data_IF_039706122267
#
_entry.id   IF_039706122267
#
_cell.length_a   1.000
_cell.length_b   1.000
_cell.length_c   1.000
_cell.angle_alpha   90.00
_cell.angle_beta   90.00
_cell.angle_gamma   90.00
#
_symmetry.space_group_name_H-M   'P 1'
#
loop_
_entity.id
_entity.type
_entity.pdbx_description
1 polymer ?
#
# COMPACT_ATOMS: atom_id res chain seq x y z
N UNK A 1 21.93 14.37 17.66
CA UNK A 1 20.73 13.60 18.14
C UNK A 1 20.48 12.82 17.47
N UNK A 2 20.40 11.65 18.54
CA UNK A 2 19.95 9.99 17.60
C UNK A 2 18.80 9.64 16.54
N UNK A 3 19.11 10.04 15.85
CA UNK A 3 17.56 8.99 14.93
C UNK A 3 17.91 7.56 14.50
N UNK A 4 16.54 6.97 14.54
CA UNK A 4 16.31 5.41 13.93
C UNK A 4 16.18 5.60 12.91
N UNK A 5 16.36 4.71 11.81
CA UNK A 5 15.93 4.34 10.81
C UNK A 5 15.85 2.74 10.64
N UNK A 6 14.74 2.19 10.39
CA UNK A 6 14.25 0.74 10.00
C UNK A 6 14.28 0.91 8.01
N UNK A 7 14.24 0.05 7.89
CA UNK A 7 14.07 -0.20 6.30
C UNK A 7 12.86 -1.75 6.13
N UNK A 8 12.14 -1.13 5.20
CA UNK A 8 11.03 -1.95 4.79
C UNK A 8 11.29 -3.04 3.33
N UNK A 9 11.62 -3.85 3.31
CA UNK A 9 12.06 -4.21 1.44
C UNK A 9 11.26 -5.40 0.72
N UNK A 10 10.93 -5.56 -0.21
CA UNK A 10 10.70 -6.01 -1.40
C UNK A 10 11.81 -6.28 -2.00
N UNK A 11 11.39 -7.52 -3.34
CA UNK A 11 12.30 -7.81 -4.01
C UNK A 11 12.34 -6.75 -5.23
N UNK A 12 11.81 -5.88 -5.53
CA UNK A 12 12.34 -4.30 -6.91
C UNK A 12 12.07 -2.96 -5.72
N UNK A 13 11.74 -2.99 -4.05
CA UNK A 13 11.44 -2.21 -3.63
C UNK A 13 12.04 -1.54 -2.26
N UNK A 14 12.63 -0.84 -1.80
CA UNK A 14 12.84 -0.48 -0.80
C UNK A 14 12.37 0.74 0.22
N UNK A 15 11.41 0.90 1.64
CA UNK A 15 11.05 1.81 2.14
C UNK A 15 11.84 1.97 3.06
N UNK A 16 12.25 3.58 3.46
CA UNK A 16 13.41 3.24 4.46
C UNK A 16 12.76 4.82 5.25
N UNK A 17 12.55 4.56 6.68
CA UNK A 17 11.87 5.47 7.50
C UNK A 17 13.00 6.03 8.82
N UNK A 18 13.33 7.43 8.59
CA UNK A 18 14.08 7.87 9.54
C UNK A 18 13.32 8.84 10.45
N UNK A 19 13.53 8.92 11.68
CA UNK A 19 12.69 9.58 12.93
C UNK A 19 13.80 9.76 14.19
N UNK A 20 12.81 10.45 14.66
CA UNK A 20 13.12 10.63 16.41
C UNK A 20 12.33 9.76 17.17
N UNK A 21 13.26 9.18 17.94
CA UNK A 21 12.57 7.85 18.72
C UNK A 21 11.85 8.80 20.11
N UNK A 22 11.01 7.86 20.41
CA UNK A 22 10.45 7.91 22.04
C UNK A 22 11.25 8.03 23.05
N UNK A 23 11.77 9.28 23.79
CA UNK A 23 12.00 9.24 24.97
C UNK A 23 11.40 9.48 26.34
N UNK A 24 10.18 9.16 25.64
CA UNK A 24 9.29 9.58 27.07
C UNK A 24 9.28 8.14 27.85
N UNK A 25 9.45 6.78 27.33
CA UNK A 25 9.78 5.51 28.37
C UNK A 25 10.99 5.18 27.52
N UNK A 26 11.91 4.61 28.61
CA UNK A 26 13.03 4.16 28.39
C UNK A 26 12.57 2.50 27.23
N UNK A 27 11.63 2.02 27.39
CA UNK A 27 11.23 0.69 26.66
C UNK A 27 11.05 1.61 25.12
N UNK A 28 10.72 2.22 25.02
CA UNK A 28 10.36 2.76 23.40
C UNK A 28 11.27 3.56 22.72
N UNK A 29 12.51 3.47 23.41
CA UNK A 29 14.18 3.99 22.59
C UNK A 29 14.10 3.29 21.05
N UNK A 30 14.16 2.56 20.91
CA UNK A 30 14.08 1.49 19.56
C UNK A 30 12.95 1.97 18.53
N UNK A 31 11.92 2.81 19.31
CA UNK A 31 10.98 3.23 18.02
C UNK A 31 10.62 4.61 17.84
N UNK A 32 10.72 4.89 16.71
CA UNK A 32 10.12 6.20 15.83
C UNK A 32 8.78 7.04 16.28
N UNK A 33 8.83 7.88 16.93
CA UNK A 33 7.65 8.70 17.34
C UNK A 33 7.24 9.96 16.13
N UNK A 34 8.31 10.21 15.25
CA UNK A 34 8.46 11.75 14.64
C UNK A 34 9.15 11.14 13.71
N UNK A 35 8.49 10.53 12.09
CA UNK A 35 9.24 10.74 11.38
C UNK A 35 9.44 12.13 10.30
N UNK A 36 10.96 12.01 10.63
CA UNK A 36 11.60 13.47 9.74
C UNK A 36 12.03 13.24 8.60
N UNK A 37 12.09 11.54 7.51
CA UNK A 37 12.26 11.93 6.88
C UNK A 37 12.04 10.34 6.01
N UNK A 38 11.27 10.12 4.91
CA UNK A 38 10.89 8.69 4.58
C UNK A 38 11.93 8.64 2.87
N UNK A 39 12.03 7.54 2.06
CA UNK A 39 12.61 7.24 0.57
C UNK A 39 12.23 5.88 0.67
N UNK A 40 11.52 6.34 -0.59
CA UNK A 40 11.37 4.58 -1.54
C UNK A 40 12.15 4.84 -2.30
N UNK A 41 12.81 3.87 -2.49
CA UNK A 41 13.89 3.32 -3.37
C UNK A 41 13.23 1.80 -4.58
N UNK A 42 13.14 2.47 -5.54
CA UNK A 42 12.65 1.16 -6.49
C UNK A 42 13.48 1.45 -7.50
N UNK A 43 13.44 -0.01 -7.96
CA UNK A 43 15.04 -0.33 -8.89
C UNK A 43 14.34 0.50 -10.20
N UNK A 44 16.06 1.05 -10.71
CA UNK A 44 16.07 1.19 -12.00
C UNK A 44 15.11 3.03 -11.86
N UNK A 45 14.61 3.56 -10.33
CA UNK A 45 14.10 4.60 -11.07
C UNK A 45 14.51 5.75 -9.80
N UNK A 46 13.92 7.15 -10.19
CA UNK A 46 14.48 8.04 -9.11
C UNK A 46 14.03 8.02 -7.55
N UNK A 47 14.56 8.00 -6.86
CA UNK A 47 14.12 8.28 -5.16
C UNK A 47 13.26 8.49 -5.20
N UNK A 48 12.02 8.48 -4.24
CA UNK A 48 11.19 9.51 -3.91
C UNK A 48 11.21 9.36 -2.27
N UNK A 49 11.42 10.64 -1.98
CA UNK A 49 11.38 11.18 -0.62
C UNK A 49 10.88 12.61 -0.24
N UNK A 50 10.58 12.36 1.00
CA UNK A 50 10.06 13.66 1.59
C UNK A 50 9.32 13.77 2.92
N UNK A 51 8.23 14.14 3.53
CA UNK A 51 7.95 14.65 5.13
C UNK A 51 6.94 13.24 5.29
N UNK A 52 6.44 13.30 6.44
CA UNK A 52 5.35 12.59 6.92
C UNK A 52 4.33 12.47 5.87
N UNK A 53 3.26 13.84 6.17
CA UNK A 53 2.31 14.07 4.75
C UNK A 53 2.47 13.77 3.35
N UNK A 54 3.52 13.92 3.46
CA UNK A 54 4.05 13.47 1.71
C UNK A 54 3.57 11.70 1.55
N UNK A 55 4.29 11.08 2.58
CA UNK A 55 4.26 9.84 2.67
C UNK A 55 3.16 9.07 3.07
N UNK A 56 1.96 10.04 3.58
CA UNK A 56 0.62 9.58 4.18
C UNK A 56 -0.28 9.40 2.21
N UNK A 57 -0.03 11.02 1.75
CA UNK A 57 -0.61 11.43 0.75
C UNK A 57 -0.41 9.86 -0.61
N UNK A 58 1.03 9.97 -0.53
CA UNK A 58 1.44 8.73 -1.81
C UNK A 58 0.62 6.71 -0.75
N UNK A 59 0.88 6.77 0.30
CA UNK A 59 0.05 5.34 1.01
C UNK A 59 -1.40 5.89 0.40
N UNK A 60 -2.06 7.22 0.31
CA UNK A 60 -3.52 7.26 0.62
C UNK A 60 -3.45 6.94 -1.13
N UNK A 61 -3.01 7.12 -1.80
CA UNK A 61 -2.77 7.39 -3.65
C UNK A 61 -2.57 5.50 -4.01
N UNK A 62 -1.82 5.17 -3.35
CA UNK A 62 -1.65 3.65 -3.70
C UNK A 62 -2.76 2.58 -3.20
N UNK A 63 -3.24 2.92 -1.70
CA UNK A 63 -4.18 1.99 -1.41
C UNK A 63 -5.75 2.48 -2.30
N UNK A 64 -5.94 3.55 -2.35
CA UNK A 64 -7.19 4.22 -3.15
C UNK A 64 -7.20 3.53 -4.93
N UNK A 65 -6.08 3.48 -5.35
CA UNK A 65 -6.12 2.93 -6.82
C UNK A 65 -5.94 1.59 -6.98
N UNK A 66 -5.24 0.78 -5.61
CA UNK A 66 -5.39 -0.58 -6.01
C UNK A 66 -6.76 -1.30 -5.72
N UNK A 67 -7.92 -0.33 -4.75
CA UNK A 67 -9.29 -0.97 -4.61
C UNK A 67 -9.85 -0.63 -5.64
N UNK A 68 -9.66 0.61 -6.81
CA UNK A 68 -10.15 1.19 -8.33
C UNK A 68 -9.92 -0.38 -9.06
N UNK A 69 -8.99 -1.01 -8.85
CA UNK A 69 -8.22 -1.92 -10.11
C UNK A 69 -8.96 -3.07 -9.52
N UNK A 70 -9.27 -3.50 -8.17
CA UNK A 70 -10.00 -4.49 -7.96
C UNK A 70 -11.27 -4.57 -8.11
N UNK A 71 -11.91 -3.56 -8.70
CA UNK A 71 -13.90 -3.04 -8.83
C UNK A 71 -13.66 -2.86 -10.54
N UNK A 72 -12.40 -3.38 -10.68
CA UNK A 72 -12.59 -3.43 -12.38
C UNK A 72 -13.30 -1.92 -13.14
N UNK A 73 -12.99 -1.14 -12.12
CA UNK A 73 -12.75 0.64 -12.59
C UNK A 73 -11.76 0.87 -13.64
N UNK A 74 -11.97 1.52 -14.28
CA UNK A 74 -10.91 2.52 -15.21
C UNK A 74 -10.21 3.34 -13.66
N UNK A 75 -9.47 2.35 -13.56
CA UNK A 75 -8.17 2.88 -12.30
C UNK A 75 -7.64 3.91 -12.54
N UNK A 76 -7.80 4.92 -11.99
CA UNK A 76 -7.39 6.36 -12.04
C UNK A 76 -7.16 7.04 -10.80
N UNK A 77 -6.23 7.59 -10.23
CA UNK A 77 -5.75 8.57 -9.08
C UNK A 77 -5.38 9.49 -9.16
N UNK A 78 -5.95 10.51 -9.03
CA UNK A 78 -5.86 12.05 -8.79
C UNK A 78 -5.81 12.75 -8.25
N UNK A 79 -4.56 13.44 -7.15
CA UNK A 79 -4.32 14.44 -6.12
C UNK A 79 -3.14 15.42 -6.71
N UNK A 80 -3.31 16.17 -5.74
CA UNK A 80 -2.01 17.52 -5.80
C UNK A 80 -0.78 17.22 -5.69
N UNK A 81 -0.17 16.16 -4.91
CA UNK A 81 0.74 15.44 -5.26
C UNK A 81 1.03 14.37 -6.24
N UNK A 82 0.69 13.32 -6.42
CA UNK A 82 0.61 12.17 -7.30
C UNK A 82 -0.88 11.83 -7.86
N UNK A 83 -0.32 11.74 -9.25
CA UNK A 83 -1.63 10.63 -10.13
C UNK A 83 -0.98 9.38 -10.51
N UNK A 84 -1.88 8.35 -10.47
CA UNK A 84 -1.22 7.48 -10.89
C UNK A 84 -2.62 6.87 -11.63
N UNK A 85 -2.34 6.30 -12.83
CA UNK A 85 -2.82 5.98 -14.21
C UNK A 85 -2.92 4.70 -14.65
N UNK A 86 -3.66 3.65 -15.02
CA UNK A 86 -3.85 2.90 -15.77
C UNK A 86 -3.12 3.00 -16.94
N UNK A 87 -2.29 2.15 -17.72
CA UNK A 87 -1.81 2.34 -19.06
C UNK A 87 -2.10 0.82 -20.12
N UNK A 88 -1.89 -0.23 -18.98
CA UNK A 88 -2.73 -1.12 -19.82
C UNK A 88 -2.56 -2.16 -18.39
N UNK A 89 -2.87 -3.67 -18.93
CA UNK A 89 -2.76 -4.78 -18.01
C UNK A 89 -1.47 -5.02 -17.19
N UNK A 90 -0.39 -4.57 -17.65
CA UNK A 90 1.16 -5.05 -17.20
C UNK A 90 1.65 -3.71 -16.39
N UNK A 91 1.40 -2.38 -16.58
CA UNK A 91 1.56 -1.24 -16.58
C UNK A 91 0.85 -0.22 -16.10
N UNK A 92 1.21 0.51 -15.08
CA UNK A 92 0.85 2.02 -14.56
C UNK A 92 1.89 2.74 -14.42
N UNK A 93 1.07 4.14 -14.82
CA UNK A 93 2.19 5.78 -15.14
C UNK A 93 1.87 6.23 -13.71
N UNK A 94 2.98 6.76 -12.65
CA UNK A 94 3.34 7.34 -11.95
C UNK A 94 3.56 8.57 -12.25
N UNK A 95 2.79 9.95 -11.81
CA UNK A 95 3.07 11.44 -11.64
C UNK A 95 3.30 11.89 -10.55
N UNK A 96 4.62 12.09 -10.59
CA UNK A 96 4.89 12.87 -8.76
C UNK A 96 4.54 14.44 -9.19
N UNK A 97 3.89 15.10 -8.60
CA UNK A 97 3.68 16.63 -8.77
C UNK A 97 4.76 17.44 -7.80
N UNK A 98 5.26 18.42 -8.56
CA UNK A 98 5.79 19.54 -6.76
C UNK A 98 5.28 20.23 -6.32
N UNK A 99 5.62 20.69 -5.44
CA UNK A 99 4.64 21.84 -4.74
C UNK A 99 5.08 23.08 -5.39
N UNK A 100 5.98 22.83 -6.18
CA UNK A 100 7.17 24.39 -6.79
C UNK A 100 6.54 24.29 -8.05
N UNK A 101 5.51 25.24 -8.97
CA UNK A 101 5.60 25.66 -9.88
C UNK A 101 6.07 25.65 -11.25
N UNK A 102 7.38 25.99 -10.82
CA UNK A 102 8.67 25.31 -11.63
C UNK A 102 9.42 24.38 -12.14
N UNK A 103 9.19 23.55 -11.06
CA UNK A 103 9.60 22.39 -11.15
C UNK A 103 8.60 21.05 -11.69
N UNK A 104 9.18 20.74 -13.17
CA UNK A 104 8.37 19.71 -14.02
C UNK A 104 7.86 18.63 -13.22
N UNK A 105 6.65 17.76 -13.55
CA UNK A 105 6.44 16.75 -12.63
C UNK A 105 7.33 15.46 -13.26
N UNK A 106 7.54 14.57 -12.00
CA UNK A 106 8.47 13.33 -12.39
C UNK A 106 7.42 12.56 -13.02
N UNK A 107 7.77 11.59 -14.10
CA UNK A 107 6.87 10.67 -14.76
C UNK A 107 7.38 9.97 -14.65
N UNK A 108 7.32 8.31 -14.84
CA UNK A 108 7.67 6.80 -14.77
C UNK A 108 6.67 5.93 -14.96
N UNK A 109 6.53 5.08 -15.48
CA UNK A 109 6.39 3.68 -15.78
C UNK A 109 6.69 2.76 -14.23
N UNK A 110 5.60 2.05 -14.21
CA UNK A 110 6.09 0.70 -13.27
C UNK A 110 5.27 -0.43 -13.65
N UNK A 111 5.54 -1.67 -13.01
CA UNK A 111 4.88 -2.57 -13.66
C UNK A 111 3.79 -3.39 -12.82
N UNK A 112 3.02 -4.56 -12.20
CA UNK A 112 2.33 -5.25 -11.91
C UNK A 112 2.91 -5.60 -10.47
N UNK A 113 4.45 -6.48 -10.57
CA UNK A 113 5.40 -6.77 -9.70
C UNK A 113 5.54 -5.39 -8.49
N UNK A 114 6.47 -4.48 -9.36
CA UNK A 114 6.92 -3.22 -8.50
C UNK A 114 5.81 -2.32 -7.68
N UNK A 115 4.79 -2.64 -8.22
CA UNK A 115 3.32 -1.95 -7.45
C UNK A 115 3.08 -2.35 -6.65
N UNK A 116 3.07 -4.08 -6.47
CA UNK A 116 2.04 -5.07 -5.27
C UNK A 116 3.57 -4.99 -4.24
N UNK A 117 5.07 -4.68 -4.55
CA UNK A 117 6.23 -4.77 -3.55
C UNK A 117 6.22 -2.96 -3.08
N UNK A 118 5.83 -1.77 -3.68
CA UNK A 118 5.50 -0.61 -2.96
C UNK A 118 4.12 -0.85 -1.87
N UNK A 119 3.04 -1.55 -2.18
CA UNK A 119 1.85 -1.63 -1.08
C UNK A 119 2.50 -2.77 0.01
N UNK A 120 2.92 -3.52 -0.54
CA UNK A 120 3.70 -4.55 0.73
C UNK A 120 4.61 -4.15 1.31
N UNK A 121 5.58 -2.83 1.28
CA UNK A 121 6.28 -2.36 1.86
C UNK A 121 5.08 -1.33 2.92
N UNK A 122 3.96 -0.41 2.44
CA UNK A 122 3.89 -0.15 2.96
C UNK A 122 2.55 -0.67 4.40
N UNK A 123 2.26 -1.89 3.57
CA UNK A 123 1.43 -3.03 4.88
C UNK A 123 2.46 -3.05 5.62
N UNK A 124 3.83 -3.85 5.66
CA UNK A 124 5.12 -3.62 6.37
C UNK A 124 5.25 -2.54 7.33
N UNK A 125 5.23 -1.58 6.89
CA UNK A 125 5.16 -0.38 7.67
C UNK A 125 4.07 -0.15 8.69
N UNK A 126 2.75 -0.19 8.24
CA UNK A 126 1.71 -0.18 8.55
C UNK A 126 1.46 -0.93 10.06
N UNK A 127 1.95 -2.45 9.79
CA UNK A 127 1.91 -3.39 10.62
C UNK A 127 2.67 -3.18 12.09
N UNK A 128 3.82 -2.49 11.41
CA UNK A 128 5.17 -2.39 12.34
C UNK A 128 4.75 -1.32 13.83
N UNK A 129 5.26 -2.60 15.04
CA UNK A 129 4.93 -1.83 16.29
C UNK A 129 6.75 -1.07 16.31
N UNK A 130 7.30 -0.39 15.28
CA UNK A 130 8.76 0.47 15.46
C UNK A 130 8.30 1.57 15.19
N UNK A 131 7.35 1.50 14.31
CA UNK A 131 6.82 3.40 13.78
C UNK A 131 5.33 3.59 14.28
N UNK A 132 5.50 4.51 15.17
CA UNK A 132 3.79 5.23 15.53
C UNK A 132 3.55 6.60 14.68
N UNK A 133 2.12 6.53 14.91
CA UNK A 133 1.38 7.60 14.59
C UNK A 133 1.01 7.82 12.67
N UNK A 134 1.57 6.81 11.79
CA UNK A 134 1.66 7.10 10.50
C UNK A 134 0.32 7.62 10.24
N UNK A 135 -0.84 7.14 10.63
CA UNK A 135 -1.99 7.44 10.25
C UNK A 135 -2.58 8.56 10.72
N UNK A 136 -3.48 9.50 10.50
CA UNK A 136 -4.49 10.55 11.08
C UNK A 136 -5.59 9.24 11.13
N UNK A 137 -6.66 9.94 12.31
CA UNK A 137 -7.74 8.48 12.73
C UNK A 137 -8.73 8.72 10.94
N UNK A 138 -8.89 9.63 9.94
CA UNK A 138 -9.40 9.53 8.64
C UNK A 138 -9.01 8.33 8.13
N UNK A 139 -7.75 8.52 8.11
CA UNK A 139 -7.33 7.19 6.79
C UNK A 139 -7.41 5.71 7.92
N UNK A 140 -7.86 5.37 8.83
CA UNK A 140 -8.16 4.58 9.51
C UNK A 140 -9.48 4.01 9.26
N UNK A 141 -10.23 5.43 9.05
CA UNK A 141 -11.60 5.05 8.49
C UNK A 141 -11.91 4.51 7.17
N UNK A 142 -10.90 5.22 6.31
CA UNK A 142 -11.16 4.83 4.86
C UNK A 142 -10.65 3.43 4.57
N UNK A 143 -9.94 3.03 5.41
CA UNK A 143 -9.20 1.71 4.91
C UNK A 143 -10.21 0.47 5.89
N UNK A 144 -11.04 0.70 7.05
CA UNK A 144 -11.44 -0.08 7.55
C UNK A 144 -13.51 -0.09 6.72
N UNK A 145 -13.93 1.03 6.69
CA UNK A 145 -14.76 1.17 5.38
C UNK A 145 -14.77 0.70 3.68
N UNK A 146 -13.90 0.46 3.26
CA UNK A 146 -13.91 0.19 1.78
C UNK A 146 -13.11 -1.52 1.99
N UNK A 147 -13.16 -1.96 2.94
CA UNK A 147 -12.51 -3.62 2.96
C UNK A 147 -13.76 -4.14 3.63
N UNK A 148 -14.35 -3.65 4.22
CA UNK A 148 -15.79 -3.98 4.75
C UNK A 148 -17.01 -4.37 3.71
N UNK A 149 -16.57 -3.19 2.70
CA UNK A 149 -17.67 -3.51 0.97
C UNK A 149 -17.42 -4.52 0.33
N UNK A 150 -15.69 -4.64 -0.11
CA UNK A 150 -14.89 -6.27 -0.41
C UNK A 150 -16.08 -7.69 0.20
N UNK A 151 -16.20 -7.79 1.40
CA UNK A 151 -16.90 -8.58 1.71
C UNK A 151 -18.18 -8.63 1.95
N UNK A 152 -19.02 -7.71 0.95
CA UNK A 152 -20.28 -7.80 1.36
C UNK A 152 -21.00 -9.41 0.70
N UNK A 153 -21.89 -9.45 1.17
CA UNK A 153 -22.40 -11.25 1.26
C UNK A 153 -22.56 -11.53 0.05
N UNK A 154 -23.09 -10.24 -1.07
CA UNK A 154 -23.09 -11.13 -1.83
C UNK A 154 -21.83 -11.63 -3.26
N UNK A 155 -20.84 -10.90 -2.53
CA UNK A 155 -19.10 -11.23 -3.39
C UNK A 155 -18.83 -12.96 -2.45
N UNK A 156 -18.97 -12.99 -1.29
CA UNK A 156 -19.17 -14.21 -1.01
C UNK A 156 -19.23 -15.37 -1.37
N UNK A 157 -20.77 -15.60 -1.69
CA UNK A 157 -21.31 -16.35 -2.10
C UNK A 157 -20.74 -16.88 -3.60
N UNK A 158 -20.28 -15.56 -4.18
CA UNK A 158 -19.85 -16.06 -5.56
C UNK A 158 -18.43 -16.42 -5.52
N UNK A 159 -17.46 -16.30 -4.70
CA UNK A 159 -15.94 -17.01 -4.40
C UNK A 159 -16.53 -18.62 -4.04
N UNK A 160 -17.46 -18.23 -2.78
CA UNK A 160 -17.27 -19.69 -2.10
C UNK A 160 -17.91 -20.46 -2.31
N UNK A 161 -19.24 -20.83 -3.66
CA UNK A 161 -19.85 -21.45 -4.24
C UNK A 161 -18.95 -22.79 -5.27
N UNK A 162 -18.00 -22.27 -5.73
CA UNK A 162 -17.65 -22.95 -7.05
C UNK A 162 -16.70 -24.36 -5.88
N UNK A 163 -15.79 -24.13 -5.01
CA UNK A 163 -14.82 -24.88 -4.27
C UNK A 163 -15.83 -25.93 -3.11
N UNK A 164 -17.03 -25.33 -3.05
CA UNK A 164 -18.22 -26.18 -2.37
C UNK A 164 -18.66 -27.17 -3.09
N UNK A 165 -18.88 -26.59 -4.17
CA UNK A 165 -19.74 -27.69 -5.29
C UNK A 165 -18.72 -28.62 -5.18
N UNK A 166 -17.58 -28.31 -5.66
CA UNK A 166 -16.58 -29.22 -5.91
C UNK A 166 -16.37 -30.33 -4.89
N UNK A 167 -16.25 -29.89 -3.59
CA UNK A 167 -16.34 -30.57 -2.48
C UNK A 167 -17.44 -31.64 -2.27
N UNK A 168 -18.49 -31.14 -2.68
CA UNK A 168 -20.20 -32.02 -2.93
C UNK A 168 -20.12 -33.16 -3.25
N UNK A 169 -19.64 -32.85 -5.09
CA UNK A 169 -19.41 -33.89 -5.70
C UNK A 169 -18.28 -34.82 -5.54
N UNK A 170 -17.47 -34.89 -4.94
CA UNK A 170 -16.15 -35.62 -4.42
C UNK A 170 -17.47 -36.72 -3.45
N UNK A 171 -17.62 -35.98 -2.61
CA UNK A 171 -18.42 -36.86 -1.34
C UNK A 171 -19.64 -38.02 -1.85
N UNK A 172 -20.37 -37.18 -2.89
CA UNK A 172 -21.10 -38.44 -3.89
C UNK A 172 -20.88 -39.00 -5.05
N UNK A 173 -19.45 -38.75 -5.14
CA UNK A 173 -19.17 -39.82 -5.96
C UNK A 173 -18.29 -41.25 -5.08
N UNK A 174 -17.43 -40.92 -4.29
CA UNK A 174 -17.05 -41.83 -3.01
C UNK A 174 -18.40 -42.72 -2.37
N UNK A 175 -19.43 -41.85 -1.95
CA UNK A 175 -20.41 -42.97 -1.63
C UNK A 175 -21.37 -43.56 -2.95
N UNK A 176 -21.22 -43.72 -4.07
CA UNK A 176 -21.61 -44.15 -4.77
C UNK A 176 -20.59 -45.65 -5.59
N UNK A 177 -19.39 -45.83 -4.90
CA UNK A 177 -18.42 -46.84 -5.13
C UNK A 177 -18.00 -47.37 -3.30
N UNK A 178 -18.95 -47.51 -2.59
CA UNK A 178 -19.54 -48.19 -1.49
C UNK A 178 -20.41 -49.41 -1.41
#
# INVERSE_FOLDING_TARGET
>A
MLQNKFLFNQSSVSLEIIGLPDYSNNENKDKISIISQWKLMIIDKPVIEGNLDHLRSIMKAFYSYSISLLNDEIALYESNLIDIKYENYYTHILLLKSSKAEVKPLSFKIGNSVFSDIINCFDQLDCSKKVKNIYSKEFKNLKNKKYLNLFDKKNISNILLPPLASLCSLVLVSSAFI
#
